data_IF_536102146621
#
_entry.id   IF_536102146621
#
_cell.length_a   1.000
_cell.length_b   1.000
_cell.length_c   1.000
_cell.angle_alpha   90.00
_cell.angle_beta   90.00
_cell.angle_gamma   90.00
#
_symmetry.space_group_name_H-M   'P 1'
#
loop_
_entity.id
_entity.type
_entity.pdbx_description
1 polymer ?
#
# COMPACT_ATOMS: atom_id res chain seq x y z
N UNK A 1 -29.77 -15.67 4.92
CA UNK A 1 -29.65 -15.82 3.70
C UNK A 1 -28.98 -17.36 3.63
N UNK A 2 -29.44 -17.36 2.44
CA UNK A 2 -28.02 -19.22 1.77
C UNK A 2 -27.19 -18.05 1.46
N UNK A 3 -26.32 -19.51 2.03
CA UNK A 3 -24.88 -19.17 1.51
C UNK A 3 -24.99 -20.00 -0.35
N UNK A 4 -23.71 -19.66 -0.90
CA UNK A 4 -23.64 -20.05 -2.28
C UNK A 4 -22.84 -21.31 -2.25
N UNK A 5 -22.74 -22.15 -1.36
CA UNK A 5 -22.50 -23.60 -0.60
C UNK A 5 -23.89 -24.41 -0.64
N UNK A 6 -24.66 -23.52 -0.11
CA UNK A 6 -26.10 -23.74 0.31
C UNK A 6 -27.00 -23.92 -0.91
N UNK A 7 -27.14 -22.97 -1.24
CA UNK A 7 -27.55 -22.91 -3.00
C UNK A 7 -27.29 -24.01 -4.09
N UNK A 8 -25.89 -24.27 -4.32
CA UNK A 8 -25.30 -25.13 -5.06
C UNK A 8 -25.98 -26.75 -4.62
N UNK A 9 -25.77 -26.72 -2.60
CA UNK A 9 -26.57 -28.51 -2.91
C UNK A 9 -28.19 -28.51 -2.84
N UNK A 10 -28.77 -27.33 -2.64
CA UNK A 10 -30.05 -27.06 -2.75
C UNK A 10 -30.33 -27.57 -3.99
N UNK A 11 -29.49 -26.68 -5.04
CA UNK A 11 -29.90 -27.28 -6.69
C UNK A 11 -29.46 -28.68 -7.14
N UNK A 12 -28.87 -29.15 -6.49
CA UNK A 12 -28.48 -30.73 -7.21
C UNK A 12 -29.38 -31.39 -5.69
N UNK A 13 -30.20 -30.85 -5.06
CA UNK A 13 -31.65 -31.51 -4.78
C UNK A 13 -32.66 -31.81 -5.64
N UNK A 14 -32.67 -30.54 -6.12
CA UNK A 14 -33.67 -30.12 -7.13
C UNK A 14 -33.59 -31.09 -8.35
N UNK A 15 -32.36 -31.21 -9.00
CA UNK A 15 -32.32 -31.85 -10.34
C UNK A 15 -32.54 -33.14 -10.35
N UNK A 16 -33.10 -33.67 -9.28
CA UNK A 16 -33.83 -35.19 -9.15
C UNK A 16 -35.05 -35.32 -9.49
N UNK A 17 -36.13 -33.84 -8.99
CA UNK A 17 -37.13 -33.64 -9.06
C UNK A 17 -38.09 -33.52 -10.92
N UNK A 18 -36.93 -32.78 -10.92
CA UNK A 18 -37.29 -32.21 -12.64
C UNK A 18 -36.94 -32.94 -14.01
N UNK A 19 -36.16 -34.15 -13.62
CA UNK A 19 -36.29 -35.22 -14.82
C UNK A 19 -37.56 -35.90 -15.21
N UNK A 20 -38.62 -35.67 -14.26
CA UNK A 20 -39.97 -35.65 -14.52
C UNK A 20 -40.65 -34.84 -15.75
N UNK A 21 -40.70 -33.91 -15.88
CA UNK A 21 -41.17 -32.86 -17.19
C UNK A 21 -40.77 -32.48 -18.16
N UNK A 22 -39.39 -32.90 -18.50
CA UNK A 22 -39.11 -32.85 -19.80
C UNK A 22 -37.95 -31.64 -20.54
N UNK A 23 -38.13 -30.89 -19.39
CA UNK A 23 -37.44 -29.15 -19.27
C UNK A 23 -36.30 -29.81 -18.31
N UNK A 24 -35.23 -29.99 -18.49
CA UNK A 24 -33.91 -29.55 -18.11
C UNK A 24 -33.79 -28.02 -19.25
N UNK A 25 -33.34 -27.13 -17.68
CA UNK A 25 -32.39 -26.63 -17.72
C UNK A 25 -31.04 -26.72 -17.85
N UNK A 26 -30.63 -26.27 -19.39
CA UNK A 26 -29.22 -26.18 -19.22
C UNK A 26 -27.95 -26.20 -18.22
N UNK A 27 -27.68 -26.37 -17.49
CA UNK A 27 -26.66 -26.20 -16.39
C UNK A 27 -25.35 -25.66 -17.32
N UNK A 28 -24.93 -24.61 -18.12
CA UNK A 28 -23.74 -24.51 -18.74
C UNK A 28 -22.98 -24.37 -17.19
N UNK A 29 -22.01 -25.60 -17.36
CA UNK A 29 -20.92 -25.33 -16.53
C UNK A 29 -19.53 -23.85 -16.26
N UNK A 30 -19.56 -23.26 -14.83
CA UNK A 30 -18.89 -21.75 -15.27
C UNK A 30 -17.96 -22.11 -15.92
N UNK A 31 -17.12 -23.01 -16.72
CA UNK A 31 -16.04 -23.28 -17.09
C UNK A 31 -16.17 -23.14 -18.58
N UNK A 32 -17.37 -23.21 -19.25
CA UNK A 32 -17.39 -23.01 -20.38
C UNK A 32 -18.36 -21.56 -21.22
N UNK A 33 -18.50 -20.74 -19.68
CA UNK A 33 -18.66 -19.46 -19.48
C UNK A 33 -17.96 -18.48 -19.92
N UNK A 34 -16.28 -19.52 -19.83
CA UNK A 34 -15.43 -18.45 -19.83
C UNK A 34 -14.52 -18.16 -18.66
N UNK A 35 -13.76 -17.26 -18.27
CA UNK A 35 -13.04 -16.43 -17.11
C UNK A 35 -14.17 -15.04 -17.13
N UNK A 36 -14.58 -14.79 -17.88
CA UNK A 36 -15.82 -13.80 -18.43
C UNK A 36 -16.91 -13.26 -17.87
N UNK A 37 -17.97 -14.44 -17.68
CA UNK A 37 -18.80 -15.26 -16.80
C UNK A 37 -19.52 -14.29 -15.93
N UNK A 38 -20.26 -13.37 -15.80
CA UNK A 38 -20.67 -12.12 -14.83
C UNK A 38 -20.54 -13.37 -13.15
N UNK A 39 -20.74 -14.32 -13.30
CA UNK A 39 -20.41 -15.48 -12.36
C UNK A 39 -19.21 -15.77 -12.11
N UNK A 40 -18.40 -15.30 -12.68
CA UNK A 40 -17.09 -15.59 -12.47
C UNK A 40 -16.14 -14.42 -12.06
N UNK A 41 -16.95 -13.39 -11.73
CA UNK A 41 -15.76 -12.01 -11.88
C UNK A 41 -16.23 -11.52 -10.37
N UNK A 42 -15.07 -10.99 -9.42
CA UNK A 42 -14.67 -10.40 -8.91
C UNK A 42 -15.67 -9.10 -8.21
N UNK A 43 -16.42 -8.99 -7.52
CA UNK A 43 -17.37 -7.46 -6.75
C UNK A 43 -16.36 -7.23 -5.77
N UNK A 44 -16.36 -5.56 -6.33
CA UNK A 44 -14.86 -5.05 -5.16
C UNK A 44 -15.81 -3.84 -4.74
N UNK A 45 -15.29 -3.19 -3.71
CA UNK A 45 -15.76 -2.00 -3.34
C UNK A 45 -14.81 -1.14 -3.18
N UNK A 46 -14.98 0.44 -3.29
CA UNK A 46 -13.67 1.65 -2.63
C UNK A 46 -13.83 1.97 -1.47
N UNK A 47 -12.90 1.94 -1.32
CA UNK A 47 -12.91 2.88 0.14
C UNK A 47 -11.58 3.88 0.23
N UNK A 48 -12.18 5.45 0.06
CA UNK A 48 -11.35 6.54 -0.75
C UNK A 48 -11.15 6.51 -1.80
N UNK A 49 -12.14 7.24 -2.56
CA UNK A 49 -12.53 7.91 -4.05
C UNK A 49 -11.40 8.94 -4.49
N UNK A 50 -10.04 9.13 -3.27
CA UNK A 50 -9.18 10.00 -3.57
C UNK A 50 -8.20 9.91 -4.41
N UNK A 51 -6.61 10.66 -4.66
CA UNK A 51 -5.93 10.38 -5.96
C UNK A 51 -5.79 9.36 -6.60
N UNK A 52 -5.44 8.44 -5.73
CA UNK A 52 -4.62 7.16 -5.99
C UNK A 52 -5.57 6.31 -6.04
N UNK A 53 -6.77 6.00 -6.08
CA UNK A 53 -7.61 5.55 -6.14
C UNK A 53 -8.85 5.49 -7.96
N UNK A 54 -8.44 7.15 -8.07
CA UNK A 54 -8.82 7.38 -8.92
C UNK A 54 -8.20 7.44 -10.67
N UNK A 55 -6.62 7.91 -10.09
CA UNK A 55 -5.89 7.92 -11.32
C UNK A 55 -5.13 6.80 -11.69
N UNK A 56 -5.28 5.42 -10.65
CA UNK A 56 -4.33 4.65 -10.29
C UNK A 56 -5.06 3.49 -10.39
N UNK A 57 -5.16 2.98 -9.18
CA UNK A 57 -5.35 1.64 -8.93
C UNK A 57 -6.62 1.08 -9.08
N UNK A 58 -8.09 1.90 -10.13
CA UNK A 58 -9.51 1.73 -10.13
C UNK A 58 -9.03 1.16 -11.89
N UNK A 59 -8.64 2.20 -12.65
CA UNK A 59 -8.57 2.44 -13.90
C UNK A 59 -6.88 1.12 -14.52
N UNK A 60 -6.26 0.10 -13.51
CA UNK A 60 -5.74 -0.51 -13.20
C UNK A 60 -5.73 -1.51 -13.18
N UNK A 61 -6.81 -2.13 -12.23
CA UNK A 61 -7.89 -3.45 -12.13
C UNK A 61 -8.95 -3.53 -13.44
N UNK A 62 -8.92 -2.32 -14.22
CA UNK A 62 -10.06 -2.86 -15.31
C UNK A 62 -8.86 -2.41 -16.95
N UNK A 63 -8.07 -2.23 -16.45
CA UNK A 63 -7.13 -1.98 -17.73
C UNK A 63 -6.63 -3.60 -18.57
N UNK A 64 -6.87 -4.43 -18.56
CA UNK A 64 -6.10 -5.55 -18.92
C UNK A 64 -6.62 -6.27 -19.93
N UNK A 65 -6.29 -6.08 -21.56
CA UNK A 65 -6.41 -7.16 -22.42
C UNK A 65 -7.99 -7.43 -23.14
N UNK A 66 -8.85 -6.48 -22.51
CA UNK A 66 -10.07 -6.02 -22.82
C UNK A 66 -11.22 -6.65 -22.43
N UNK A 67 -10.18 -8.10 -21.13
CA UNK A 67 -11.46 -8.65 -20.45
C UNK A 67 -11.38 -8.46 -18.60
N UNK A 68 -12.56 -7.89 -18.46
CA UNK A 68 -12.61 -7.13 -17.31
C UNK A 68 -12.62 -8.81 -16.31
N UNK A 69 -11.98 -9.05 -14.98
CA UNK A 69 -12.30 -9.82 -14.47
C UNK A 69 -12.49 -9.56 -13.03
N UNK A 70 -12.88 -8.16 -12.67
CA UNK A 70 -13.64 -8.09 -11.90
C UNK A 70 -14.64 -6.68 -12.03
N UNK A 71 -15.40 -5.81 -11.18
CA UNK A 71 -16.43 -4.93 -11.47
C UNK A 71 -16.44 -4.25 -9.91
N UNK A 72 -16.08 -3.06 -10.24
CA UNK A 72 -16.84 -2.10 -8.74
C UNK A 72 -18.10 -1.52 -8.78
N UNK A 73 -18.53 -2.32 -7.64
CA UNK A 73 -20.03 -1.98 -8.15
C UNK A 73 -20.64 -1.44 -6.65
N UNK A 74 -19.52 -0.74 -5.44
CA UNK A 74 -19.78 -0.15 -4.50
C UNK A 74 -18.97 0.74 -3.94
N UNK A 75 -18.81 1.98 -3.78
CA UNK A 75 -18.10 3.12 -3.54
C UNK A 75 -17.95 3.57 -2.16
N UNK A 76 -16.95 4.05 -1.16
CA UNK A 76 -17.35 4.97 -0.35
C UNK A 76 -16.36 6.02 0.49
N UNK A 77 -16.52 7.29 0.65
CA UNK A 77 -15.26 8.30 0.90
C UNK A 77 -16.74 8.98 1.36
N UNK A 78 -15.72 9.69 2.63
CA UNK A 78 -16.54 10.90 3.68
C UNK A 78 -16.71 12.13 2.83
N UNK A 79 -15.84 12.41 1.52
CA UNK A 79 -16.86 13.55 0.86
C UNK A 79 -17.52 12.79 -0.10
N UNK A 80 -18.93 13.52 -0.19
CA UNK A 80 -19.79 12.60 -1.36
C UNK A 80 -19.34 12.86 -2.70
N UNK A 81 -18.64 14.47 -2.58
CA UNK A 81 -18.51 14.67 -3.83
C UNK A 81 -17.29 13.70 -5.01
N UNK A 82 -16.47 13.18 -4.10
CA UNK A 82 -15.40 12.09 -4.60
C UNK A 82 -16.52 10.71 -5.08
N UNK A 83 -17.09 10.38 -4.64
CA UNK A 83 -17.93 8.85 -4.45
C UNK A 83 -18.43 9.40 -5.90
N UNK A 84 -19.00 10.64 -5.79
CA UNK A 84 -19.63 10.84 -7.34
C UNK A 84 -19.21 10.89 -8.49
N UNK A 85 -17.88 11.55 -8.35
CA UNK A 85 -16.91 11.59 -9.11
C UNK A 85 -16.10 10.71 -9.74
N UNK A 86 -16.15 9.39 -8.77
CA UNK A 86 -15.71 8.30 -8.98
C UNK A 86 -16.96 7.12 -9.49
N UNK A 87 -17.72 7.57 -9.42
CA UNK A 87 -19.15 6.65 -9.89
C UNK A 87 -19.35 7.22 -10.87
N UNK A 88 -19.29 8.55 -11.70
CA UNK A 88 -18.83 9.09 -12.85
C UNK A 88 -18.18 8.41 -14.03
N UNK A 89 -16.80 7.89 -13.15
CA UNK A 89 -15.74 7.53 -14.11
C UNK A 89 -15.53 6.15 -14.20
N UNK A 90 -16.61 5.44 -13.29
CA UNK A 90 -17.28 3.84 -13.55
C UNK A 90 -18.31 3.78 -14.39
N UNK A 91 -19.03 4.49 -14.74
CA UNK A 91 -20.26 4.19 -15.67
C UNK A 91 -19.82 3.54 -16.62
N UNK A 92 -21.03 2.89 -16.26
CA UNK A 92 -20.94 1.66 -17.20
C UNK A 92 -22.45 0.43 -16.86
N UNK A 93 -22.74 -0.67 -17.78
CA UNK A 93 -23.96 -1.24 -17.83
C UNK A 93 -23.18 -2.62 -17.05
N UNK A 94 -24.26 -3.18 -16.23
CA UNK A 94 -24.07 -4.83 -16.46
C UNK A 94 -24.72 -5.32 -17.25
N UNK A 95 -24.56 -6.79 -17.40
CA UNK A 95 -25.27 -7.62 -18.81
C UNK A 95 -26.99 -7.37 -18.86
N UNK A 96 -27.61 -7.28 -17.80
CA UNK A 96 -29.08 -6.48 -17.75
C UNK A 96 -28.96 -4.87 -18.37
N UNK A 97 -28.35 -4.44 -18.37
CA UNK A 97 -28.54 -2.37 -18.27
C UNK A 97 -28.68 -2.13 -17.41
N UNK A 98 -28.22 -2.54 -15.87
CA UNK A 98 -28.29 -1.79 -15.05
C UNK A 98 -26.84 -1.38 -14.68
N UNK A 99 -26.91 0.08 -14.30
CA UNK A 99 -25.51 0.34 -13.51
C UNK A 99 -24.97 -0.29 -12.43
N UNK A 100 -23.30 -0.37 -13.27
CA UNK A 100 -22.63 -1.12 -11.94
C UNK A 100 -22.06 -0.89 -10.60
N UNK A 101 -22.33 0.62 -10.53
CA UNK A 101 -22.42 1.55 -9.42
C UNK A 101 -24.03 2.19 -9.22
N UNK A 102 -24.82 1.47 -8.62
CA UNK A 102 -25.98 1.70 -8.00
C UNK A 102 -26.18 2.85 -7.16
N UNK A 103 -27.14 4.01 -6.73
CA UNK A 103 -26.95 5.20 -5.74
C UNK A 103 -27.16 4.09 -4.95
N UNK A 104 -27.81 3.53 -4.28
CA UNK A 104 -28.33 2.95 -3.07
C UNK A 104 -26.46 2.12 -2.52
N UNK A 105 -25.77 2.00 -3.70
CA UNK A 105 -23.93 1.45 -3.12
C UNK A 105 -23.19 2.45 -3.05
N UNK A 106 -23.28 3.76 -2.89
CA UNK A 106 -22.52 4.91 -2.60
C UNK A 106 -22.81 5.66 -1.09
N UNK A 107 -21.72 5.27 -0.46
CA UNK A 107 -21.50 5.38 0.94
C UNK A 107 -20.68 6.61 1.52
N UNK A 108 -21.02 7.56 2.22
CA UNK A 108 -20.01 8.42 3.25
C UNK A 108 -19.79 7.60 4.47
N UNK A 109 -20.29 6.65 4.76
CA UNK A 109 -19.28 5.94 5.46
C UNK A 109 -19.07 4.25 5.35
N UNK A 110 -18.00 4.15 5.06
CA UNK A 110 -17.13 2.69 4.43
C UNK A 110 -18.04 1.35 5.38
N UNK A 111 -18.11 1.53 6.74
CA UNK A 111 -19.04 0.30 7.23
C UNK A 111 -20.06 -0.22 6.65
N UNK A 112 -20.67 0.55 5.76
CA UNK A 112 -22.39 0.56 5.50
C UNK A 112 -21.66 -0.11 3.97
N UNK A 113 -20.62 -0.34 3.62
CA UNK A 113 -19.77 -0.70 2.18
C UNK A 113 -19.77 -2.20 2.85
N UNK A 114 -18.84 -2.48 4.09
CA UNK A 114 -18.65 -3.46 4.09
C UNK A 114 -19.71 -4.32 4.54
N UNK A 115 -20.86 -3.61 4.61
CA UNK A 115 -21.80 -4.84 5.55
C UNK A 115 -22.38 -5.45 4.04
N UNK A 116 -22.36 -5.18 3.07
CA UNK A 116 -22.78 -5.10 2.05
C UNK A 116 -22.35 -6.93 1.37
N UNK A 117 -23.23 -7.53 1.60
CA UNK A 117 -22.62 -9.26 1.25
C UNK A 117 -22.22 -9.59 -0.16
N UNK A 118 -22.49 -8.67 -1.25
CA UNK A 118 -22.30 -8.74 -2.38
C UNK A 118 -21.07 -8.56 -2.86
N UNK A 119 -20.26 -7.50 -1.54
CA UNK A 119 -18.68 -7.70 -2.21
C UNK A 119 -17.72 -8.35 -1.66
N UNK A 120 -16.85 -9.05 -2.67
CA UNK A 120 -15.93 -9.99 -2.27
C UNK A 120 -15.13 -9.61 -1.68
N UNK A 121 -14.53 -8.39 -1.85
CA UNK A 121 -13.19 -7.75 -1.37
C UNK A 121 -13.05 -5.87 -1.81
N UNK A 122 -12.66 -5.54 -1.10
CA UNK A 122 -12.41 -3.56 -0.91
C UNK A 122 -10.50 -3.41 -1.33
N UNK A 123 -11.24 -1.97 -1.84
CA UNK A 123 -9.37 -1.66 -2.45
C UNK A 123 -9.74 -0.34 -1.30
N UNK A 124 -9.13 0.16 -0.37
CA UNK A 124 -8.62 0.81 0.56
C UNK A 124 -7.39 2.04 0.19
N UNK A 125 -8.00 3.35 0.08
CA UNK A 125 -7.10 3.60 -0.79
C UNK A 125 -7.77 5.48 0.05
N UNK A 126 -7.54 5.04 1.37
CA UNK A 126 -7.80 6.37 2.40
C UNK A 126 -6.47 7.04 3.26
N UNK A 127 -6.18 8.21 3.92
CA UNK A 127 -5.34 8.51 4.49
C UNK A 127 -4.56 7.64 5.09
N UNK A 128 -3.57 7.12 5.72
CA UNK A 128 -2.61 6.28 6.31
C UNK A 128 -2.71 6.09 7.52
N UNK A 129 -3.20 6.86 8.23
CA UNK A 129 -3.99 6.81 9.60
C UNK A 129 -5.15 6.11 9.56
N UNK A 130 -5.86 5.59 8.68
CA UNK A 130 -7.04 4.92 8.15
C UNK A 130 -6.69 3.95 8.28
N UNK A 131 -5.55 3.36 7.52
CA UNK A 131 -5.39 2.18 6.78
C UNK A 131 -5.19 0.99 7.84
N UNK A 132 -5.04 0.63 9.26
CA UNK A 132 -5.06 0.06 9.90
C UNK A 132 -6.22 -0.61 10.40
N UNK A 133 -7.07 0.50 11.14
CA UNK A 133 -8.43 -0.05 11.76
C UNK A 133 -9.68 -0.25 10.35
N UNK A 134 -9.58 0.52 9.50
CA UNK A 134 -10.32 -0.17 7.85
C UNK A 134 -9.75 -1.50 7.52
N UNK A 135 -8.49 -2.07 7.37
CA UNK A 135 -7.90 -3.00 6.70
C UNK A 135 -8.41 -4.60 8.05
N UNK A 136 -8.64 -4.39 9.21
CA UNK A 136 -9.29 -5.01 10.07
C UNK A 136 -10.46 -5.55 9.77
N UNK A 137 -11.39 -4.32 10.08
CA UNK A 137 -12.87 -4.39 9.88
C UNK A 137 -13.32 -5.02 8.57
N UNK A 138 -12.00 -4.64 7.57
CA UNK A 138 -12.79 -5.12 5.68
C UNK A 138 -12.95 -6.77 6.00
N UNK A 139 -11.44 -7.15 6.67
CA UNK A 139 -10.81 -8.70 7.20
C UNK A 139 -11.86 -9.45 7.92
N UNK A 140 -12.30 -9.02 8.88
CA UNK A 140 -13.80 -9.06 10.00
C UNK A 140 -14.76 -9.54 9.05
N UNK A 141 -15.20 -8.43 8.47
CA UNK A 141 -16.70 -8.63 7.27
C UNK A 141 -16.09 -9.47 6.29
N UNK A 142 -15.35 -10.29 6.22
CA UNK A 142 -15.08 -11.75 5.62
C UNK A 142 -14.46 -10.85 4.10
N UNK A 143 -14.18 -9.77 3.61
CA UNK A 143 -13.45 -9.03 2.60
C UNK A 143 -11.76 -9.16 2.37
N UNK A 144 -12.21 -9.59 1.03
CA UNK A 144 -10.27 -9.51 0.77
C UNK A 144 -9.71 -8.28 0.74
N UNK A 145 -8.72 -7.62 0.81
CA UNK A 145 -8.62 -6.61 0.77
C UNK A 145 -7.33 -6.08 -0.15
N UNK A 146 -7.16 -4.98 -0.66
CA UNK A 146 -6.25 -4.45 -1.50
C UNK A 146 -6.02 -2.81 -0.38
N UNK A 147 -5.04 -2.68 0.11
CA UNK A 147 -4.65 -1.75 0.97
C UNK A 147 -3.28 -1.00 0.64
N UNK A 148 -3.66 0.10 0.56
CA UNK A 148 -2.32 1.18 -0.65
C UNK A 148 -1.35 1.67 1.27
N UNK A 149 -0.33 2.08 0.32
CA UNK A 149 1.15 2.17 1.16
C UNK A 149 1.12 3.23 1.86
N UNK A 150 1.33 3.53 2.91
CA UNK A 150 2.37 2.50 3.86
C UNK A 150 1.24 1.72 4.54
N UNK A 151 1.49 0.39 4.53
CA UNK A 151 0.87 -0.28 5.30
C UNK A 151 0.00 -0.05 6.86
N UNK A 152 0.78 0.88 7.56
CA UNK A 152 0.66 1.37 8.86
C UNK A 152 1.00 2.65 9.12
N UNK A 153 0.77 3.43 10.21
CA UNK A 153 1.63 4.58 10.63
C UNK A 153 2.40 4.01 12.12
N UNK A 154 2.29 2.73 12.43
CA UNK A 154 2.81 1.97 13.72
C UNK A 154 3.11 0.93 13.23
N UNK A 155 4.00 -0.18 14.42
CA UNK A 155 4.50 -1.59 13.93
C UNK A 155 3.37 -2.21 14.97
N UNK A 156 2.80 -1.92 15.27
CA UNK A 156 1.68 -2.52 16.65
C UNK A 156 0.11 -2.03 15.47
N UNK A 157 -0.01 -1.89 14.43
CA UNK A 157 -0.72 -1.16 13.55
C UNK A 157 -0.86 -2.29 12.53
N UNK A 158 -0.07 -2.28 12.12
CA UNK A 158 1.01 -3.64 11.07
C UNK A 158 0.57 -4.83 11.51
N UNK A 159 1.28 -5.19 12.73
CA UNK A 159 0.87 -6.63 13.13
C UNK A 159 -0.73 -6.91 13.43
N UNK A 160 -1.30 -6.09 13.95
CA UNK A 160 -2.59 -5.76 13.74
C UNK A 160 -3.23 -6.85 12.49
N UNK A 161 -2.99 -5.57 11.85
CA UNK A 161 -3.55 -5.83 10.24
C UNK A 161 -3.41 -7.69 9.68
N UNK A 162 -1.98 -8.01 10.25
CA UNK A 162 -1.60 -9.17 9.55
C UNK A 162 -1.94 -10.20 10.52
N UNK A 163 -2.61 -10.04 11.71
CA UNK A 163 -3.26 -11.20 12.52
C UNK A 163 -4.54 -11.44 12.33
N UNK A 164 -5.46 -10.02 11.65
CA UNK A 164 -6.70 -9.74 11.56
C UNK A 164 -6.21 -10.59 10.34
N UNK A 165 -6.03 -10.68 8.98
CA UNK A 165 -5.57 -11.03 7.72
C UNK A 165 -5.67 -12.92 8.05
N UNK A 166 -4.58 -13.05 8.66
CA UNK A 166 -4.35 -14.67 9.04
C UNK A 166 -6.05 -15.44 9.85
N UNK A 167 -6.14 -14.64 10.88
CA UNK A 167 -7.27 -14.75 11.59
C UNK A 167 -8.94 -14.92 10.95
N UNK A 168 -9.12 -13.98 9.87
CA UNK A 168 -10.58 -14.19 9.30
C UNK A 168 -9.97 -15.15 7.81
N UNK A 169 -8.69 -15.52 7.78
CA UNK A 169 -8.37 -16.25 6.51
C UNK A 169 -8.64 -15.43 4.87
N UNK A 170 -7.69 -14.39 5.45
CA UNK A 170 -8.16 -13.05 4.07
C UNK A 170 -7.47 -13.24 3.61
N UNK A 171 -6.97 -12.65 2.10
CA UNK A 171 -6.12 -12.11 0.86
C UNK A 171 -6.04 -10.84 1.51
N UNK A 172 -4.98 -10.48 1.56
CA UNK A 172 -4.68 -9.05 1.61
C UNK A 172 -3.29 -8.21 1.30
N UNK A 173 -3.15 -7.59 0.57
CA UNK A 173 -2.30 -7.03 -0.24
C UNK A 173 -1.93 -5.52 0.08
N UNK A 174 -0.49 -5.51 -0.23
CA UNK A 174 -0.74 -4.06 0.02
C UNK A 174 0.04 -3.19 -1.27
N UNK A 175 -0.17 -1.70 -1.54
CA UNK A 175 0.12 -1.16 -2.72
C UNK A 175 1.51 -1.00 -3.06
N UNK A 176 2.37 -2.10 -2.87
CA UNK A 176 4.40 -2.17 -3.11
C UNK A 176 4.02 -2.47 -4.67
N UNK A 177 3.95 -1.05 -5.69
CA UNK A 177 3.70 -1.91 -7.16
C UNK A 177 4.84 -1.88 -7.67
N UNK A 178 5.97 -1.62 -7.35
CA UNK A 178 7.51 -1.77 -7.73
C UNK A 178 7.86 -3.26 -7.93
N UNK A 179 7.59 -3.84 -6.93
CA UNK A 179 7.69 -6.08 -6.89
C UNK A 179 7.06 -6.45 -8.00
N UNK A 180 6.46 -5.33 -9.19
CA UNK A 180 5.52 -5.64 -10.50
C UNK A 180 6.48 -5.32 -11.34
N UNK A 181 7.21 -4.14 -11.35
CA UNK A 181 7.77 -3.71 -12.50
C UNK A 181 9.17 -4.39 -12.39
N UNK A 182 9.83 -4.79 -13.91
CA UNK A 182 10.54 -5.25 -14.51
C UNK A 182 11.78 -4.64 -14.09
N UNK A 183 12.31 -3.41 -14.28
CA UNK A 183 13.43 -2.78 -13.84
C UNK A 183 13.88 -2.98 -12.22
N UNK A 184 12.39 -3.10 -11.29
CA UNK A 184 12.70 -3.54 -10.09
C UNK A 184 13.69 -4.99 -9.50
N UNK A 185 12.41 -5.76 -10.70
CA UNK A 185 12.96 -7.06 -10.94
C UNK A 185 14.10 -7.24 -11.14
N UNK A 186 14.47 -7.17 -11.94
CA UNK A 186 15.62 -7.55 -12.77
C UNK A 186 16.79 -7.17 -11.61
N UNK A 187 16.90 -5.46 -11.54
CA UNK A 187 17.99 -5.19 -10.49
C UNK A 187 18.20 -6.24 -9.10
N UNK A 188 16.82 -6.55 -8.32
CA UNK A 188 16.97 -7.64 -7.49
C UNK A 188 17.62 -8.93 -7.92
N UNK A 189 16.85 -9.38 -8.97
CA UNK A 189 17.83 -10.55 -9.31
C UNK A 189 19.62 -10.73 -9.45
N UNK A 190 19.78 -9.39 -10.19
CA UNK A 190 21.39 -9.26 -10.36
C UNK A 190 22.34 -9.19 -9.16
N UNK A 191 21.49 -8.44 -8.10
CA UNK A 191 21.93 -8.45 -6.72
C UNK A 191 21.74 -10.26 -6.06
N UNK A 192 20.61 -10.57 -6.36
CA UNK A 192 20.55 -12.04 -5.51
C UNK A 192 21.31 -13.29 -5.97
N UNK A 193 21.60 -13.18 -7.58
CA UNK A 193 22.33 -14.15 -7.93
C UNK A 193 24.22 -13.41 -7.79
N UNK A 194 24.49 -12.55 -6.68
CA UNK A 194 25.76 -12.12 -6.40
C UNK A 194 26.76 -11.45 -7.49
N UNK A 195 26.19 -11.02 -8.65
CA UNK A 195 26.57 -10.37 -9.60
C UNK A 195 27.69 -9.02 -8.89
N UNK A 196 27.28 -8.44 -8.19
CA UNK A 196 27.80 -7.52 -7.45
C UNK A 196 28.85 -7.68 -6.33
N UNK A 197 28.75 -9.35 -6.63
CA UNK A 197 29.51 -9.74 -4.51
C UNK A 197 28.64 -9.79 -3.74
N UNK A 198 29.14 -9.07 -2.41
CA UNK A 198 28.56 -9.16 -1.30
C UNK A 198 27.80 -7.81 -1.32
N UNK A 199 26.74 -7.48 -1.23
CA UNK A 199 26.25 -6.09 -0.95
C UNK A 199 26.68 -5.72 0.58
N UNK A 200 27.21 -4.43 0.72
CA UNK A 200 27.87 -3.83 2.14
C UNK A 200 26.94 -2.82 2.49
N UNK A 201 26.76 -1.80 1.38
CA UNK A 201 25.39 -0.78 1.25
C UNK A 201 24.07 -0.82 0.09
N UNK A 202 23.20 -0.53 0.86
CA UNK A 202 21.91 0.08 -0.33
C UNK A 202 21.83 1.29 -0.07
N UNK A 203 21.53 2.68 -1.05
CA UNK A 203 21.54 3.70 -0.47
C UNK A 203 19.72 3.80 -1.54
N UNK A 204 18.99 4.23 -0.82
CA UNK A 204 17.55 4.75 -1.36
C UNK A 204 17.18 6.51 -1.11
N UNK A 205 17.21 6.29 -2.26
CA UNK A 205 17.06 8.18 -2.46
C UNK A 205 15.42 8.70 -2.67
N UNK A 206 14.78 9.57 -2.16
CA UNK A 206 13.53 9.40 -1.58
C UNK A 206 12.71 11.03 -1.93
N UNK A 207 12.17 11.61 -2.45
CA UNK A 207 12.09 12.92 -2.90
C UNK A 207 11.97 13.71 -1.78
N UNK A 208 12.07 14.95 -1.46
CA UNK A 208 12.56 15.90 -0.48
C UNK A 208 10.28 16.76 -0.34
N UNK A 209 10.20 16.91 0.66
CA UNK A 209 8.66 17.54 1.31
C UNK A 209 9.47 18.90 1.81
N UNK A 210 9.83 19.36 0.91
CA UNK A 210 10.32 20.99 1.49
C UNK A 210 9.15 22.01 1.71
N UNK A 211 7.75 21.69 1.35
CA UNK A 211 6.77 23.18 1.25
C UNK A 211 6.74 23.17 2.88
N UNK A 212 6.84 24.14 3.30
CA UNK A 212 6.19 24.58 4.81
C UNK A 212 5.31 25.36 4.72
N UNK A 213 3.78 25.28 5.12
CA UNK A 213 2.82 25.92 5.23
C UNK A 213 2.28 26.48 6.20
N UNK A 214 1.81 28.02 6.37
CA UNK A 214 1.85 28.81 7.91
C UNK A 214 0.48 28.05 8.21
N UNK A 215 -0.22 28.53 9.42
CA UNK A 215 -1.57 28.19 9.60
C UNK A 215 -2.25 28.73 9.41
N UNK A 216 -3.45 27.78 8.15
CA UNK A 216 -4.30 28.71 8.15
C UNK A 216 -5.69 29.13 9.06
N UNK A 217 -6.59 29.89 8.14
CA UNK A 217 -7.61 30.37 9.10
C UNK A 217 -9.08 28.91 8.72
N UNK A 218 -9.54 28.85 9.83
CA UNK A 218 -10.64 27.97 9.58
C UNK A 218 -11.45 27.92 8.68
N UNK A 219 -11.88 26.93 8.27
CA UNK A 219 -12.86 27.05 7.48
C UNK A 219 -14.63 26.26 7.59
N UNK A 220 -15.45 26.58 7.14
CA UNK A 220 -16.43 25.82 7.38
C UNK A 220 -16.51 24.67 6.56
N UNK A 221 -17.04 23.50 7.79
CA UNK A 221 -17.11 22.30 6.93
C UNK A 221 -17.95 22.16 5.84
N UNK A 222 -17.19 21.45 4.51
CA UNK A 222 -18.91 21.54 3.20
C UNK A 222 -19.68 20.31 3.86
N UNK A 223 -20.90 20.90 3.35
CA UNK A 223 -21.91 19.97 3.60
C UNK A 223 -22.20 18.53 3.38
N UNK A 224 -21.40 17.93 2.41
CA UNK A 224 -21.35 16.88 2.34
C UNK A 224 -20.06 16.31 2.34
N UNK A 225 -18.99 16.76 3.58
CA UNK A 225 -18.00 16.48 3.89
C UNK A 225 -18.25 16.14 5.11
N UNK A 226 -18.73 14.62 5.85
CA UNK A 226 -17.65 14.14 7.09
C UNK A 226 -16.53 14.47 7.79
N UNK A 227 -16.39 15.52 8.33
CA UNK A 227 -15.35 16.05 8.88
C UNK A 227 -14.95 15.43 9.89
N UNK A 228 -16.03 14.57 10.92
CA UNK A 228 -15.37 14.35 12.26
C UNK A 228 -15.09 12.47 11.65
N UNK A 229 -15.67 11.89 10.63
CA UNK A 229 -15.38 10.42 10.17
C UNK A 229 -14.01 10.79 9.41
N UNK A 230 -13.63 11.97 8.92
CA UNK A 230 -12.53 11.89 8.43
C UNK A 230 -10.94 12.13 9.08
N UNK A 231 -11.45 12.85 10.75
CA UNK A 231 -10.03 12.95 11.48
C UNK A 231 -9.71 11.45 11.94
N UNK A 232 -10.81 10.17 12.34
CA UNK A 232 -11.02 9.43 12.69
C UNK A 232 -9.83 9.14 13.90
N UNK A 233 -9.02 8.14 14.33
CA UNK A 233 -8.16 7.85 15.23
C UNK A 233 -7.37 9.34 15.71
N UNK A 234 -7.94 10.44 14.70
CA UNK A 234 -6.15 11.36 15.50
C UNK A 234 -7.25 12.44 16.39
N UNK A 235 -6.60 13.27 16.75
CA UNK A 235 -7.69 14.18 17.51
C UNK A 235 -8.34 15.26 16.70
N UNK A 236 -9.98 15.47 17.71
CA UNK A 236 -10.36 16.99 16.55
C UNK A 236 -9.62 18.23 17.07
N UNK A 237 -9.62 18.35 15.66
CA UNK A 237 -8.81 19.72 15.22
C UNK A 237 -9.90 20.32 14.32
N UNK A 238 -9.86 22.10 13.59
CA UNK A 238 -10.93 22.90 12.89
C UNK A 238 -10.17 22.30 11.33
N UNK A 239 -10.90 22.24 10.62
CA UNK A 239 -11.45 22.24 9.62
C UNK A 239 -10.65 23.17 8.67
N UNK A 240 -9.69 22.65 7.64
CA UNK A 240 -9.28 23.60 6.66
C UNK A 240 -8.82 22.57 5.41
N UNK A 241 -9.28 22.93 4.07
CA UNK A 241 -9.00 22.51 3.21
C UNK A 241 -7.39 21.92 3.05
N UNK A 242 -6.43 22.86 3.36
CA UNK A 242 -4.97 22.49 3.32
C UNK A 242 -4.68 21.63 4.70
N UNK A 243 -5.37 21.23 5.31
CA UNK A 243 -5.19 20.09 5.75
C UNK A 243 -5.58 18.46 5.42
N UNK A 244 -6.97 18.28 4.85
CA UNK A 244 -6.92 17.26 3.83
C UNK A 244 -6.75 17.28 2.35
N UNK A 245 -7.76 18.03 1.58
CA UNK A 245 -7.51 18.30 0.23
C UNK A 245 -8.09 19.33 -0.38
N UNK A 246 -7.37 19.62 -1.05
CA UNK A 246 -7.42 20.98 -1.60
C UNK A 246 -8.20 20.95 -3.29
N UNK A 247 -8.97 21.83 -3.35
CA UNK A 247 -10.03 21.86 -4.35
C UNK A 247 -9.14 22.99 -5.50
N UNK A 248 -9.45 22.40 -6.86
CA UNK A 248 -9.12 23.55 -7.71
C UNK A 248 -10.00 24.75 -7.94
N UNK A 249 -10.05 25.93 -8.90
CA UNK A 249 -10.52 26.74 -9.14
C UNK A 249 -12.43 26.61 -9.35
N UNK A 250 -13.17 27.05 -8.22
CA UNK A 250 -14.33 27.23 -8.96
C UNK A 250 -14.77 25.77 -8.13
N UNK A 251 -14.03 25.63 -7.18
CA UNK A 251 -14.65 24.25 -6.26
C UNK A 251 -14.60 22.86 -6.67
N UNK A 252 -13.36 22.63 -8.23
CA UNK A 252 -13.38 21.56 -9.09
C UNK A 252 -12.65 20.59 -8.27
N UNK A 253 -13.32 19.08 -8.53
CA UNK A 253 -12.34 18.31 -8.01
C UNK A 253 -10.33 18.58 -8.63
N UNK A 254 -9.90 18.15 -7.25
CA UNK A 254 -8.13 18.19 -7.41
C UNK A 254 -7.63 16.70 -6.74
N UNK A 255 -7.11 16.10 -8.23
CA UNK A 255 -6.29 14.76 -7.86
C UNK A 255 -4.62 14.98 -7.93
N UNK A 256 -4.61 16.50 -7.27
CA UNK A 256 -3.78 16.99 -7.11
C UNK A 256 -2.47 15.51 -5.63
N UNK A 257 -1.35 15.92 -5.36
CA UNK A 257 -0.92 15.30 -4.00
C UNK A 257 -1.39 16.04 -2.74
N UNK A 258 -2.52 15.33 -1.76
CA UNK A 258 -3.11 16.26 -1.23
C UNK A 258 -2.22 16.39 0.32
N UNK A 259 -3.29 17.32 0.69
CA UNK A 259 -2.27 18.55 1.73
C UNK A 259 -2.18 17.04 3.17
N UNK A 260 -2.82 16.30 3.20
CA UNK A 260 -2.33 15.71 4.13
C UNK A 260 -1.66 14.53 4.57
N UNK A 261 -0.46 14.81 3.29
CA UNK A 261 0.34 14.21 3.19
C UNK A 261 1.77 14.63 3.58
N UNK A 262 1.48 15.75 4.11
CA UNK A 262 2.90 16.72 4.83
C UNK A 262 2.26 16.89 5.74
N UNK A 263 1.63 16.23 7.05
CA UNK A 263 1.05 16.72 8.21
C UNK A 263 2.00 15.14 9.06
N UNK A 264 2.33 15.35 10.31
CA UNK A 264 2.84 14.08 10.64
C UNK A 264 1.71 13.36 11.65
N UNK A 265 0.29 14.29 11.80
CA UNK A 265 -0.30 13.41 12.44
C UNK A 265 -1.46 12.31 11.93
N UNK A 266 -1.28 12.57 10.49
CA UNK A 266 -1.70 11.54 9.47
C UNK A 266 -0.73 10.64 8.42
N UNK A 267 0.38 11.23 8.78
CA UNK A 267 1.54 10.58 7.83
C UNK A 267 2.83 10.31 8.15
N UNK A 268 3.95 9.78 7.88
CA UNK A 268 5.37 9.74 8.30
C UNK A 268 5.99 10.34 7.54
N UNK A 269 5.46 10.92 6.77
CA UNK A 269 6.41 12.08 5.21
C UNK A 269 7.07 10.94 3.85
N UNK A 270 8.00 11.28 3.38
CA UNK A 270 8.57 10.43 2.69
C UNK A 270 9.20 9.37 3.04
N UNK A 271 9.54 9.08 4.37
CA UNK A 271 10.19 7.90 4.55
C UNK A 271 9.50 6.67 4.51
N UNK A 272 7.70 6.83 4.61
CA UNK A 272 6.79 5.88 4.50
C UNK A 272 6.14 6.45 3.13
N UNK A 273 5.69 6.99 2.70
CA UNK A 273 5.59 7.48 1.14
C UNK A 273 6.45 6.89 -0.15
N UNK A 274 7.43 7.73 -0.55
CA UNK A 274 7.87 6.66 -1.27
C UNK A 274 9.15 5.59 -0.43
N UNK A 275 9.49 6.18 0.44
CA UNK A 275 10.46 4.68 1.40
C UNK A 275 9.38 3.81 1.28
N UNK A 276 8.33 3.41 1.20
CA UNK A 276 7.66 1.96 1.18
C UNK A 276 7.95 1.41 -0.06
N UNK A 277 7.96 2.24 -1.49
CA UNK A 277 8.55 0.99 -2.28
C UNK A 277 9.89 0.89 -2.52
N UNK A 278 10.93 2.03 -2.15
CA UNK A 278 12.14 1.58 -2.20
C UNK A 278 12.83 1.50 -1.36
N UNK A 279 12.52 0.55 0.36
CA UNK A 279 12.31 0.04 1.53
C UNK A 279 12.00 -1.23 0.66
N UNK A 280 11.60 -1.74 0.48
CA UNK A 280 11.14 -2.94 0.39
C UNK A 280 11.93 -3.72 -1.22
N UNK A 281 12.09 -3.10 -1.88
CA UNK A 281 13.06 -3.34 -2.98
C UNK A 281 14.53 -3.29 -2.37
N UNK A 282 14.99 -2.54 -1.04
CA UNK A 282 16.17 -2.81 -1.01
C UNK A 282 16.33 -3.84 0.05
N UNK A 283 15.42 -4.30 1.27
CA UNK A 283 15.14 -5.20 2.02
C UNK A 283 14.93 -6.52 1.41
N UNK A 284 13.98 -6.62 0.11
CA UNK A 284 14.13 -7.89 -1.31
C UNK A 284 15.51 -8.05 -1.52
N UNK A 285 16.50 -6.92 -2.33
CA UNK A 285 17.89 -7.03 -2.85
C UNK A 285 18.64 -8.16 -1.94
N UNK A 286 18.63 -7.36 -1.03
CA UNK A 286 19.53 -7.90 0.64
C UNK A 286 18.84 -9.63 0.61
N UNK A 287 17.80 -9.87 0.97
CA UNK A 287 17.39 -11.27 1.39
C UNK A 287 16.71 -11.55 2.28
N UNK A 288 16.12 -9.63 3.26
CA UNK A 288 16.46 -9.92 4.24
C UNK A 288 14.52 -9.88 4.16
N UNK A 289 13.75 -10.29 3.34
CA UNK A 289 12.62 -10.16 3.35
C UNK A 289 11.47 -10.56 5.16
N UNK A 290 12.15 -11.30 5.78
CA UNK A 290 11.32 -12.04 6.44
C UNK A 290 12.32 -11.66 8.14
N UNK A 291 13.79 -10.77 8.07
CA UNK A 291 14.13 -10.54 8.26
C UNK A 291 14.23 -8.84 9.08
N UNK A 292 15.06 -8.13 9.26
CA UNK A 292 15.17 -6.87 10.29
C UNK A 292 16.48 -6.21 10.49
N UNK A 293 16.26 -4.96 10.57
CA UNK A 293 17.50 -4.52 11.23
C UNK A 293 17.84 -4.54 13.00
N UNK A 294 19.42 -4.81 13.20
CA UNK A 294 19.79 -5.42 14.54
C UNK A 294 19.64 -3.69 14.97
N UNK A 295 19.25 -1.95 14.39
CA UNK A 295 19.61 -1.18 14.47
C UNK A 295 19.24 -0.04 13.54
N UNK A 296 18.85 1.41 14.16
CA UNK A 296 18.38 2.37 13.40
C UNK A 296 19.01 3.36 13.89
N UNK A 297 19.10 4.50 13.38
CA UNK A 297 19.65 5.89 13.53
C UNK A 297 19.29 7.07 12.74
N UNK A 298 18.98 8.06 12.76
CA UNK A 298 18.21 8.80 11.75
C UNK A 298 18.38 10.09 12.31
N UNK A 299 18.61 11.36 11.24
CA UNK A 299 18.14 12.83 11.67
C UNK A 299 17.38 13.22 11.01
N UNK A 300 17.00 14.39 10.85
CA UNK A 300 16.21 15.21 9.96
C UNK A 300 16.00 16.33 10.57
N UNK A 301 15.85 17.34 9.48
CA UNK A 301 14.81 18.80 9.87
C UNK A 301 13.43 18.85 9.72
N UNK A 302 12.61 19.23 11.07
CA UNK A 302 11.20 19.41 10.98
C UNK A 302 10.93 20.81 10.93
N UNK A 303 9.94 21.64 9.98
CA UNK A 303 9.45 22.68 10.36
C UNK A 303 9.16 23.11 11.47
N UNK A 304 9.07 23.73 11.68
CA UNK A 304 9.25 25.06 12.82
C UNK A 304 7.56 25.58 13.15
N UNK A 305 6.83 25.35 13.46
CA UNK A 305 5.46 25.62 13.89
C UNK A 305 4.64 26.44 12.27
N UNK A 306 4.38 24.81 11.86
CA UNK A 306 3.66 24.89 10.20
C UNK A 306 2.36 23.97 10.57
N UNK A 307 1.71 24.45 9.65
CA UNK A 307 0.19 23.26 9.47
C UNK A 307 1.22 21.87 8.72
N UNK A 308 2.06 22.14 8.10
CA UNK A 308 2.82 21.11 6.95
C UNK A 308 4.02 20.76 8.01
N UNK A 309 4.04 19.67 8.35
CA UNK A 309 4.85 19.91 9.56
C UNK A 309 5.95 18.24 9.31
N UNK A 310 5.69 17.88 8.55
CA UNK A 310 6.41 16.32 8.14
C UNK A 310 7.88 16.55 7.97
N UNK A 311 9.00 15.53 8.29
CA UNK A 311 10.45 16.24 8.13
C UNK A 311 10.58 16.89 6.70
N UNK A 312 11.37 17.08 6.40
CA UNK A 312 12.45 17.44 4.93
C UNK A 312 13.25 17.01 4.80
N UNK A 313 14.55 17.30 4.77
CA UNK A 313 15.51 16.65 4.48
C UNK A 313 16.01 15.27 5.66
N UNK A 314 16.42 14.62 5.08
CA UNK A 314 16.31 13.52 6.24
C UNK A 314 18.19 12.52 5.84
N UNK A 315 18.65 11.71 7.22
CA UNK A 315 19.86 10.60 6.39
C UNK A 315 19.15 9.90 8.13
N UNK A 316 19.25 8.65 7.44
CA UNK A 316 18.92 7.64 7.95
C UNK A 316 19.54 6.17 7.54
N UNK A 317 20.07 5.58 8.69
CA UNK A 317 20.63 4.12 8.70
C UNK A 317 20.44 3.20 9.56
N UNK A 318 19.95 2.12 8.82
CA UNK A 318 19.90 0.73 9.11
C UNK A 318 20.72 -0.36 9.27
N UNK A 319 21.18 -1.13 10.04
CA UNK A 319 22.09 -1.58 10.36
C UNK A 319 21.43 -3.53 10.18
N UNK A 320 22.05 -4.58 9.83
CA UNK A 320 21.77 -5.31 9.64
C UNK A 320 22.88 -6.60 10.45
N UNK A 321 22.48 -7.59 10.79
CA UNK A 321 22.97 -8.59 11.38
C UNK A 321 23.82 -9.11 10.62
N UNK A 322 23.66 -8.95 8.95
CA UNK A 322 24.88 -9.47 8.19
C UNK A 322 26.31 -8.21 8.04
N UNK A 323 26.01 -7.19 8.48
CA UNK A 323 27.08 -6.09 8.29
C UNK A 323 26.65 -5.45 7.32
N UNK A 324 25.37 -5.45 6.57
CA UNK A 324 25.26 -4.60 5.25
C UNK A 324 23.79 -3.38 5.96
N UNK A 325 24.00 -2.16 5.17
CA UNK A 325 23.47 -1.32 6.05
C UNK A 325 22.75 -0.41 4.60
N UNK A 326 21.10 -0.50 5.00
CA UNK A 326 20.54 0.23 4.01
C UNK A 326 20.62 2.13 5.04
N UNK A 327 20.63 2.90 3.72
CA UNK A 327 21.09 4.07 3.91
C UNK A 327 19.80 4.86 3.16
N UNK A 328 19.13 5.60 4.13
CA UNK A 328 18.20 6.53 3.12
C UNK A 328 17.99 8.13 3.09
N UNK A 329 17.91 8.78 2.29
CA UNK A 329 18.04 10.18 1.97
C UNK A 329 17.34 10.58 1.16
N UNK A 330 17.02 12.26 0.90
CA UNK A 330 16.40 12.71 0.41
C UNK A 330 17.07 12.65 -1.23
N UNK A 331 16.47 13.53 -2.19
CA UNK A 331 17.46 13.71 -3.51
C UNK A 331 18.55 14.00 -3.82
N UNK A 332 18.71 14.71 -2.89
CA UNK A 332 19.80 16.04 -2.83
C UNK A 332 20.81 15.39 -2.88
N UNK A 333 21.22 14.17 -2.04
CA UNK A 333 22.07 12.73 -1.39
C UNK A 333 21.96 12.02 -2.25
N UNK A 334 21.02 11.04 -2.59
CA UNK A 334 20.93 10.10 -3.27
C UNK A 334 19.74 9.85 -4.64
N UNK A 335 19.66 9.48 -5.79
CA UNK A 335 18.99 9.55 -6.59
C UNK A 335 17.45 9.08 -6.39
N UNK A 336 16.44 9.51 -7.00
CA UNK A 336 15.26 8.86 -6.42
C UNK A 336 15.25 7.24 -6.86
N UNK A 337 14.98 6.22 -6.11
CA UNK A 337 15.64 4.50 -6.46
C UNK A 337 16.10 4.12 -5.66
N UNK A 338 16.75 2.92 -5.82
CA UNK A 338 17.53 2.41 -4.84
C UNK A 338 18.84 1.64 -5.20
N UNK A 339 20.00 1.57 -5.24
CA UNK A 339 21.37 1.46 -5.43
C UNK A 339 21.52 0.50 -4.31
N UNK A 340 22.25 -0.67 -4.81
CA UNK A 340 23.02 -1.48 -4.53
C UNK A 340 24.82 -1.89 -4.93
N UNK A 341 25.46 -1.54 -3.41
CA UNK A 341 26.77 -1.28 -3.66
C UNK A 341 27.37 -2.42 -3.47
N UNK A 342 28.11 -3.65 -3.42
CA UNK A 342 28.89 -4.61 -3.30
C UNK A 342 30.54 -4.23 -2.88
N UNK A 343 30.49 -5.27 -2.48
CA UNK A 343 32.28 -4.73 -1.49
C UNK A 343 33.27 -4.35 -2.18
N UNK A 344 33.26 -4.48 -3.35
CA UNK A 344 34.33 -4.45 -4.76
C UNK A 344 33.92 -3.31 -5.50
N UNK A 345 33.38 -2.09 -4.71
CA UNK A 345 32.61 -1.49 -5.42
C UNK A 345 31.72 -1.04 -6.90
N UNK A 346 31.03 -2.50 -7.76
CA UNK A 346 30.41 -2.69 -7.76
C UNK A 346 28.95 -2.39 -7.43
N UNK A 347 27.96 -2.03 -8.53
CA UNK A 347 26.90 -1.25 -8.47
C UNK A 347 25.49 -1.75 -9.06
N UNK A 348 24.40 -1.92 -8.72
CA UNK A 348 23.24 -1.80 -9.64
C UNK A 348 22.07 -0.75 -9.25
N UNK A 349 22.05 -0.15 -9.69
CA UNK A 349 20.41 1.28 -9.74
C UNK A 349 19.21 0.69 -10.41
N UNK A 350 18.29 1.15 -9.54
CA UNK A 350 16.88 1.09 -10.01
C UNK A 350 16.29 2.45 -9.66
N UNK A 351 15.12 2.56 -10.56
CA UNK A 351 14.43 3.95 -10.10
C UNK A 351 13.17 4.21 -11.04
N UNK A 352 12.25 4.83 -10.56
CA UNK A 352 11.26 5.26 -11.17
C UNK A 352 11.14 5.83 -12.36
N UNK A 353 12.01 6.96 -11.97
CA UNK A 353 12.57 7.56 -14.13
C UNK A 353 12.85 6.92 -14.85
N UNK A 354 12.36 6.90 -16.16
CA UNK A 354 13.21 5.72 -17.23
C UNK A 354 12.59 4.27 -17.04
N UNK A 355 12.46 4.15 -16.20
CA UNK A 355 12.06 2.62 -15.94
C UNK A 355 12.87 1.34 -16.47
N UNK A 356 14.52 2.16 -16.01
CA UNK A 356 15.59 1.33 -16.75
C UNK A 356 16.42 0.77 -15.32
N UNK A 357 16.59 -0.69 -15.42
CA UNK A 357 17.77 -1.11 -14.16
C UNK A 357 19.29 -0.15 -14.75
N UNK A 358 19.92 -0.07 -14.16
CA UNK A 358 21.47 0.44 -14.27
C UNK A 358 22.84 0.18 -13.62
N UNK A 359 23.59 -0.09 -14.16
CA UNK A 359 24.71 -0.59 -13.46
C UNK A 359 26.13 0.60 -14.16
N UNK A 360 25.83 1.27 -14.82
CA UNK A 360 26.55 2.64 -15.60
C UNK A 360 26.59 3.45 -15.25
N UNK A 361 27.70 4.22 -14.80
CA UNK A 361 27.49 5.89 -14.51
C UNK A 361 26.90 6.59 -15.35
N UNK A 362 27.38 6.76 -16.69
CA UNK A 362 26.94 6.95 -17.86
C UNK A 362 25.15 7.37 -17.73
N UNK A 363 24.20 6.16 -17.06
CA UNK A 363 23.21 6.25 -17.14
C UNK A 363 22.43 7.48 -16.04
N UNK A 364 22.99 7.82 -14.92
CA UNK A 364 22.78 8.41 -14.15
C UNK A 364 23.40 9.44 -14.40
N UNK A 365 22.77 10.93 -14.42
CA UNK A 365 22.88 11.93 -14.94
C UNK A 365 24.16 12.54 -13.75
N UNK A 366 25.25 13.07 -13.87
CA UNK A 366 26.17 13.42 -12.94
C UNK A 366 25.98 14.44 -12.35
N UNK A 367 24.51 15.20 -12.83
CA UNK A 367 23.87 16.34 -12.19
C UNK A 367 22.70 16.27 -11.57
N UNK A 368 22.25 14.97 -11.10
CA UNK A 368 21.20 14.38 -10.55
C UNK A 368 22.21 13.45 -9.10
N UNK A 369 23.40 13.51 -9.09
CA UNK A 369 23.85 12.57 -8.07
C UNK A 369 25.18 13.57 -7.67
N UNK A 370 24.63 14.97 -6.86
CA UNK A 370 25.18 15.55 -6.20
C UNK A 370 26.35 15.33 -5.12
N UNK A 371 27.07 15.85 -5.36
CA UNK A 371 28.10 15.01 -4.07
C UNK A 371 28.04 13.19 -4.09
N UNK A 372 28.16 12.39 -5.25
CA UNK A 372 28.50 10.85 -5.02
C UNK A 372 29.47 10.79 -6.38
N UNK A 373 30.55 10.24 -5.34
CA UNK A 373 31.71 9.53 -6.42
C UNK A 373 30.95 8.02 -6.98
N UNK A 374 30.42 8.41 -8.33
CA UNK A 374 30.18 6.91 -8.25
C UNK A 374 30.74 5.95 -9.41
N UNK A 375 31.73 5.22 -8.56
CA UNK A 375 32.63 4.53 -8.96
C UNK A 375 32.28 3.72 -10.41
N UNK A 376 33.29 3.33 -11.47
CA UNK A 376 32.40 2.79 -12.65
C UNK A 376 32.31 1.32 -12.00
N UNK A 377 31.19 0.99 -12.70
CA UNK A 377 30.76 -0.30 -12.16
C UNK A 377 31.11 -1.20 -13.61
N UNK A 378 31.56 -2.63 -13.27
CA UNK A 378 32.12 -3.22 -14.50
C UNK A 378 30.21 -3.52 -15.39
N UNK A 379 31.23 -3.34 -16.98
CA UNK A 379 30.17 -4.03 -18.06
C UNK A 379 29.20 -5.38 -17.75
N UNK A 380 28.64 -5.64 -18.45
CA UNK A 380 27.48 -6.89 -17.76
C UNK A 380 27.00 -7.23 -16.92
N UNK A 381 26.90 -6.55 -16.34
CA UNK A 381 26.43 -6.53 -14.71
C UNK A 381 24.85 -7.17 -14.94
N UNK A 382 24.34 -6.27 -15.79
CA UNK A 382 22.81 -5.95 -16.16
C UNK A 382 22.06 -6.63 -17.70
N UNK A 383 23.20 -7.16 -18.39
CA UNK A 383 23.42 -7.54 -19.79
C UNK A 383 22.70 -8.62 -19.51
N UNK A 384 22.78 -10.02 -18.74
CA UNK A 384 22.65 -11.51 -18.86
C UNK A 384 21.51 -11.31 -18.48
N UNK A 385 20.27 -12.19 -18.81
CA UNK A 385 19.19 -12.43 -18.24
C UNK A 385 19.62 -13.11 -17.03
N UNK A 386 18.58 -13.28 -16.18
CA UNK A 386 18.57 -13.95 -14.74
C UNK A 386 18.59 -15.53 -14.83
N UNK A 387 20.08 -16.10 -14.23
CA UNK A 387 19.77 -17.87 -14.18
C UNK A 387 18.47 -18.16 -13.52
N UNK A 388 18.03 -17.36 -12.25
CA UNK A 388 16.94 -18.37 -11.56
C UNK A 388 15.87 -16.71 -11.75
N UNK A 389 14.88 -16.39 -12.53
CA UNK A 389 14.31 -15.54 -12.76
C UNK A 389 13.43 -15.47 -11.41
N UNK A 390 12.76 -14.58 -10.89
CA UNK A 390 11.89 -14.09 -10.01
C UNK A 390 10.97 -14.40 -10.77
N UNK A 391 9.69 -14.42 -10.22
CA UNK A 391 8.36 -14.37 -10.45
C UNK A 391 7.99 -12.95 -11.10
N UNK A 392 7.58 -13.21 -12.45
CA UNK A 392 7.09 -11.75 -13.28
C UNK A 392 5.02 -11.54 -12.94
N UNK A 393 4.86 -10.80 -11.70
CA UNK A 393 3.90 -10.97 -11.16
C UNK A 393 3.16 -10.33 -13.08
N UNK A 394 1.58 -10.17 -13.18
CA UNK A 394 0.28 -9.36 -13.77
C UNK A 394 0.74 -8.14 -12.96
N UNK A 395 0.36 -6.67 -13.74
CA UNK A 395 0.37 -5.35 -13.06
C UNK A 395 -0.25 -5.49 -11.58
N UNK A 396 0.28 -5.23 -10.76
CA UNK A 396 0.03 -5.13 -8.93
C UNK A 396 -1.28 -5.52 -8.66
N UNK A 397 -2.11 -4.41 -9.18
CA UNK A 397 -3.59 -4.74 -8.78
C UNK A 397 -4.51 -5.82 -9.25
N UNK A 398 -4.16 -5.78 -10.61
CA UNK A 398 -4.71 -7.17 -11.22
C UNK A 398 -4.42 -8.61 -10.89
N UNK A 399 -3.02 -8.94 -10.32
CA UNK A 399 -2.85 -10.03 -9.57
C UNK A 399 -3.71 -9.91 -8.48
N UNK A 400 -3.54 -9.28 -7.61
CA UNK A 400 -4.90 -8.88 -6.15
C UNK A 400 -5.74 -9.57 -6.29
N UNK A 401 -6.58 -9.40 -7.79
CA UNK A 401 -7.66 -10.18 -7.94
C UNK A 401 -7.53 -11.38 -8.60
N UNK A 402 -6.55 -11.72 -9.08
CA UNK A 402 -6.18 -13.16 -9.54
C UNK A 402 -5.93 -13.85 -8.27
N UNK A 403 -5.38 -13.11 -7.50
CA UNK A 403 -5.29 -14.28 -5.52
C UNK A 403 -6.20 -14.17 -5.23
N UNK A 404 -7.45 -13.53 -5.29
CA UNK A 404 -8.30 -13.56 -4.64
C UNK A 404 -9.13 -14.50 -5.18
N UNK A 405 -9.18 -14.86 -6.75
CA UNK A 405 -10.09 -15.62 -7.53
C UNK A 405 -9.53 -17.34 -7.50
N UNK A 406 -7.80 -17.47 -7.38
CA UNK A 406 -6.74 -18.48 -7.31
C UNK A 406 -6.73 -18.75 -5.63
N UNK A 407 -6.68 -18.36 -4.62
CA UNK A 407 -6.61 -18.10 -3.36
C UNK A 407 -5.07 -19.02 -3.74
N UNK A 408 -4.75 -18.56 -4.33
CA UNK A 408 -3.01 -19.65 -4.75
C UNK A 408 -2.14 -18.60 -3.33
N UNK A 409 -0.88 -19.09 -3.90
CA UNK A 409 0.11 -17.91 -3.26
C UNK A 409 0.38 -16.77 -3.82
N UNK A 410 0.35 -15.79 -2.08
CA UNK A 410 0.61 -14.45 -2.50
C UNK A 410 2.19 -14.33 -3.79
N UNK A 411 2.06 -13.38 -4.46
CA UNK A 411 3.09 -12.88 -4.88
C UNK A 411 3.87 -11.76 -4.24
N UNK A 412 3.22 -11.27 -2.48
CA UNK A 412 4.17 -10.28 -1.94
C UNK A 412 3.01 -10.89 -0.42
N UNK A 413 3.62 -12.36 0.37
CA UNK A 413 3.76 -12.18 1.37
C UNK A 413 2.92 -11.38 2.01
N UNK A 414 2.08 -11.39 2.86
CA UNK A 414 1.59 -9.87 4.22
C UNK A 414 3.06 -9.94 4.92
N UNK A 415 3.31 -11.08 6.02
CA UNK A 415 4.65 -10.81 6.78
C UNK A 415 5.85 -10.15 5.68
N UNK A 416 6.03 -9.99 4.87
CA UNK A 416 7.39 -9.68 3.95
C UNK A 416 6.61 -8.06 3.39
N UNK A 417 5.50 -7.50 3.90
CA UNK A 417 5.15 -6.06 3.51
C UNK A 417 5.19 -5.42 5.33
N UNK A 418 4.69 -6.52 6.22
CA UNK A 418 5.03 -6.23 7.37
C UNK A 418 6.27 -5.63 7.87
N UNK A 419 7.41 -6.15 7.73
CA UNK A 419 8.91 -6.11 7.81
C UNK A 419 9.03 -4.76 6.89
N UNK A 420 8.82 -4.34 5.88
CA UNK A 420 9.43 -3.17 4.78
C UNK A 420 8.22 -2.13 5.55
N UNK A 421 7.28 -2.26 6.34
CA UNK A 421 6.29 -1.25 6.64
C UNK A 421 7.31 -0.68 8.15
N UNK A 422 7.59 -2.07 8.84
CA UNK A 422 8.63 -1.81 9.86
C UNK A 422 9.64 -0.84 9.87
N UNK A 423 10.75 -1.09 9.02
CA UNK A 423 11.45 -0.73 8.76
C UNK A 423 11.21 0.71 8.86
N UNK A 424 10.21 1.17 7.88
CA UNK A 424 10.10 2.53 7.41
C UNK A 424 9.73 3.19 9.25
N UNK A 425 8.70 2.62 9.97
CA UNK A 425 8.25 3.05 10.84
C UNK A 425 9.54 3.26 12.20
N UNK A 426 10.32 2.29 11.82
CA UNK A 426 11.74 2.24 13.05
C UNK A 426 12.94 4.02 12.36
N UNK A 427 12.77 4.03 11.38
CA UNK A 427 13.57 5.24 10.49
C UNK A 427 12.73 6.11 10.88
N UNK A 428 11.51 6.46 10.75
CA UNK A 428 10.68 7.55 11.22
C UNK A 428 10.75 7.79 13.08
N UNK A 429 10.95 6.94 13.39
CA UNK A 429 11.02 6.73 15.23
C UNK A 429 12.24 7.26 15.93
N UNK A 430 13.30 6.77 14.45
CA UNK A 430 14.67 6.92 15.11
C UNK A 430 14.99 8.67 14.72
N UNK A 431 14.89 9.29 13.59
CA UNK A 431 14.25 10.76 13.72
C UNK A 431 13.99 11.29 14.55
N UNK A 432 12.61 11.35 15.13
CA UNK A 432 11.24 11.52 16.05
C UNK A 432 12.19 11.73 17.39
N UNK A 433 13.13 10.97 17.72
CA UNK A 433 13.79 10.66 19.37
C UNK A 433 14.93 11.33 19.34
N UNK A 434 15.67 11.34 17.62
CA UNK A 434 16.99 11.91 17.72
C UNK A 434 17.84 11.26 18.36
N UNK A 435 17.92 9.92 18.59
CA UNK A 435 19.00 8.83 18.70
C UNK A 435 18.86 7.45 18.03
N UNK A 436 20.21 6.60 18.26
CA UNK A 436 19.75 5.49 17.73
C UNK A 436 19.26 4.26 18.80
N UNK A 437 18.49 3.87 17.99
CA UNK A 437 17.78 2.19 18.42
C UNK A 437 18.33 0.97 18.41
N UNK A 438 18.12 0.51 19.40
CA UNK A 438 18.75 -1.33 18.98
C UNK A 438 16.96 -1.90 18.80
N UNK A 439 17.02 -2.49 17.68
CA UNK A 439 15.73 -3.94 17.67
C UNK A 439 16.23 -5.08 17.11
N UNK A 440 15.13 -5.49 18.05
CA UNK A 440 14.91 -7.02 17.91
C UNK A 440 13.59 -7.35 17.50
N UNK A 441 14.21 -7.84 15.68
CA UNK A 441 13.30 -8.27 15.11
C UNK A 441 12.47 -9.33 14.99
N UNK A 442 12.97 -10.19 16.30
CA UNK A 442 12.38 -11.50 16.62
C UNK A 442 10.81 -11.20 17.68
N UNK A 443 11.53 -10.47 18.73
CA UNK A 443 10.33 -9.68 19.30
C UNK A 443 9.70 -8.76 19.43
N UNK A 444 10.32 -8.33 17.99
CA UNK A 444 9.56 -6.79 17.14
C UNK A 444 9.36 -5.77 18.14
N UNK A 445 10.47 -5.65 19.01
CA UNK A 445 10.80 -4.68 20.32
C UNK A 445 12.04 -4.08 20.30
N UNK A 446 11.95 -2.69 20.71
CA UNK A 446 13.43 -2.08 20.79
C UNK A 446 13.86 -2.40 22.37
N UNK A 447 15.04 -2.90 22.21
CA UNK A 447 15.91 -3.56 23.19
C UNK A 447 15.87 -2.34 24.05
N UNK A 448 15.53 -2.39 25.44
CA UNK A 448 16.20 -2.05 27.01
C UNK A 448 15.40 -0.47 25.99
N UNK A 449 14.88 -0.02 25.90
CA UNK A 449 13.74 1.35 25.42
C UNK A 449 12.41 1.33 25.35
N UNK A 450 12.13 1.97 26.93
CA UNK A 450 10.57 2.14 27.00
C UNK A 450 9.78 3.00 26.41
N UNK A 451 10.59 3.79 26.39
CA UNK A 451 9.71 5.08 25.50
C UNK A 451 9.94 4.46 23.99
N UNK A 452 10.57 4.10 23.51
CA UNK A 452 10.41 3.71 22.07
C UNK A 452 9.47 2.66 21.70
N UNK A 453 9.67 1.63 23.10
CA UNK A 453 8.10 0.80 23.04
C UNK A 453 7.09 1.20 23.40
N UNK A 454 6.40 2.03 24.17
CA UNK A 454 5.69 3.10 24.27
C UNK A 454 4.89 3.41 22.97
N UNK A 455 5.92 3.81 21.63
CA UNK A 455 5.74 4.28 20.41
C UNK A 455 5.03 2.91 19.25
N UNK A 456 5.22 1.94 19.95
CA UNK A 456 4.40 0.88 18.88
C UNK A 456 3.49 0.94 18.70
N UNK A 457 2.33 1.78 19.58
CA UNK A 457 1.53 1.79 19.41
C UNK A 457 0.72 3.32 19.41
N UNK A 458 -0.06 4.03 18.45
CA UNK A 458 -0.63 5.20 19.10
C UNK A 458 -1.46 5.63 19.67
N UNK A 459 -1.64 6.87 20.14
CA UNK A 459 -2.94 7.43 21.00
C UNK A 459 -3.78 7.48 19.92
N UNK A 460 -5.57 7.10 20.33
CA UNK A 460 -6.54 6.73 19.05
C UNK A 460 -7.63 7.86 19.99
N UNK A 461 -8.57 8.25 19.03
CA UNK A 461 -9.61 8.82 19.69
C UNK A 461 -10.74 7.91 19.90
N UNK A 462 -10.91 7.50 21.11
CA UNK A 462 -12.57 6.54 21.21
C UNK A 462 -13.30 6.00 20.25
N UNK A 463 -13.26 5.53 19.96
CA UNK A 463 -14.40 4.35 18.64
C UNK A 463 -13.86 4.70 17.36
N UNK A 464 -12.47 4.54 17.47
CA UNK A 464 -12.08 4.76 16.42
C UNK A 464 -10.29 3.89 16.54
N UNK A 465 -9.71 3.51 15.44
CA UNK A 465 -8.23 3.17 15.50
C UNK A 465 -8.13 1.66 15.79
N UNK A 466 -6.88 1.05 16.56
CA UNK A 466 -7.13 -0.38 15.98
C UNK A 466 -7.24 -1.10 17.40
N UNK A 467 -7.09 -0.40 18.72
CA UNK A 467 -6.52 -0.66 20.03
C UNK A 467 -8.47 -1.29 20.50
N UNK A 468 -9.34 -1.25 19.92
CA UNK A 468 -10.59 -1.69 20.18
C UNK A 468 -10.78 -2.93 19.63
N UNK A 469 -9.61 -3.51 19.18
CA UNK A 469 -9.87 -4.49 18.27
C UNK A 469 -8.76 -5.67 19.01
N UNK A 470 -8.08 -5.16 19.32
CA UNK A 470 -6.51 -6.18 20.15
C UNK A 470 -6.83 -7.36 21.20
N UNK A 471 -8.08 -6.95 21.88
CA UNK A 471 -8.74 -8.14 22.41
C UNK A 471 -9.01 -9.34 21.52
N UNK A 472 -10.21 -8.79 20.83
CA UNK A 472 -10.48 -9.68 19.53
C UNK A 472 -9.43 -10.76 18.60
N UNK A 473 -8.38 -9.89 18.80
CA UNK A 473 -7.14 -10.17 17.78
C UNK A 473 -6.20 -11.43 18.66
N UNK A 474 -6.29 -11.32 20.20
CA UNK A 474 -5.47 -11.59 20.72
C UNK A 474 -4.40 -10.95 21.04
N UNK A 475 -4.40 -10.08 20.95
CA UNK A 475 -3.17 -9.24 20.83
C UNK A 475 -3.16 -8.08 22.47
N UNK A 476 -4.09 -8.46 22.95
CA UNK A 476 -4.34 -7.22 24.58
C UNK A 476 -3.98 -7.86 25.32
#
# INVERSE_FOLDING_TARGET
MMTRLEFCRRSAGGIAGMLASGAVPALVPASVLGKEAPSNKIALGVIGCGRIAHVYNVPSCLKQGGKAICDFIALSDVDLTRVRSMRQKLAGKDMQGRDLVADGRCFQDYRQLLADSAIDGVLIATPDFWHAQMAIEACRAGKDVFLQKPMALTIGEGRAILTAAKKYNRILRTGTQQRTEENFIHAVECVREGRIGKVVRVEVGVPDDPKEYNFPLEEPVPAEFDWNMWLGSTPVVPFTRLRCHQRGKNGAMNYARPAWMTIQLYTMGMVANWGAHHMDTAIRGLGEELGGPVSVEGTCVYPKRRLWDVHGDCDITWKYASGAEIKMASTRKYPCGVRFVGEKGDWVFCGFAGKQTKSDPVGVSADKVAGMPIAASRKGIIEAPAAKPLLRPMEHNREWVEEMRTRGPLAMPLEEAQRTSTACVLGYMAMKLGRKLKWDAKAERFVDDAQANSMLFREERDGFGVKQHLKELGMA
#
